data_IF_463067303217
#
_entry.id   IF_463067303217
#
_cell.length_a   1.000
_cell.length_b   1.000
_cell.length_c   1.000
_cell.angle_alpha   90.00
_cell.angle_beta   90.00
_cell.angle_gamma   90.00
#
_symmetry.space_group_name_H-M   'P 1'
#
loop_
_entity.id
_entity.type
_entity.pdbx_description
1 polymer ?
#
# COMPACT_ATOMS: atom_id res chain seq x y z
N UNK A 1 27.16 17.05 -7.41
CA UNK A 1 25.63 16.23 -6.58
C UNK A 1 25.49 15.36 -7.94
N UNK A 2 25.60 14.05 -7.42
CA UNK A 2 25.61 13.29 -8.15
C UNK A 2 23.70 13.29 -9.09
N UNK A 3 23.74 13.17 -10.33
CA UNK A 3 22.46 12.75 -10.97
C UNK A 3 21.17 11.50 -10.41
N UNK A 4 20.22 11.93 -10.04
CA UNK A 4 19.06 11.30 -9.67
C UNK A 4 18.93 10.10 -10.64
N UNK A 5 18.74 8.52 -10.35
CA UNK A 5 17.70 8.07 -11.01
C UNK A 5 16.49 8.38 -11.69
N UNK A 6 16.48 8.26 -13.27
CA UNK A 6 14.96 8.56 -13.70
C UNK A 6 14.05 7.72 -13.46
N UNK A 7 13.16 7.61 -13.07
CA UNK A 7 11.61 6.79 -13.09
C UNK A 7 11.86 5.95 -14.28
N UNK A 8 11.57 4.65 -14.03
CA UNK A 8 11.11 3.94 -15.39
C UNK A 8 9.56 3.86 -15.48
N UNK A 9 9.12 4.25 -14.60
CA UNK A 9 7.42 4.30 -14.32
C UNK A 9 6.66 5.68 -14.83
N UNK A 10 6.62 5.83 -16.07
CA UNK A 10 6.22 7.31 -16.94
C UNK A 10 5.24 6.49 -17.52
N UNK A 11 4.49 7.08 -18.25
CA UNK A 11 3.34 6.89 -18.84
C UNK A 11 3.64 7.04 -20.51
N UNK A 12 3.28 5.98 -20.95
CA UNK A 12 3.98 5.28 -22.35
C UNK A 12 5.01 4.29 -22.30
N UNK A 13 5.40 3.83 -21.37
CA UNK A 13 6.20 2.76 -21.10
C UNK A 13 5.53 1.63 -21.07
N UNK A 14 6.13 0.67 -21.82
CA UNK A 14 5.83 -0.99 -21.37
C UNK A 14 6.47 -1.29 -20.29
N UNK A 15 6.51 -1.92 -19.35
CA UNK A 15 6.83 -3.06 -18.36
C UNK A 15 6.69 -4.29 -18.75
N UNK A 16 7.64 -5.35 -18.42
CA UNK A 16 7.67 -6.91 -18.29
C UNK A 16 7.53 -7.04 -17.07
N UNK A 17 6.76 -8.13 -16.61
CA UNK A 17 6.20 -8.30 -15.65
C UNK A 17 6.18 -9.88 -15.57
N UNK A 18 7.22 -10.32 -14.55
CA UNK A 18 7.35 -11.87 -14.19
C UNK A 18 6.63 -12.40 -13.38
N UNK A 19 5.32 -13.00 -13.70
CA UNK A 19 4.12 -13.91 -12.55
C UNK A 19 4.66 -14.49 -11.62
N UNK A 20 4.45 -14.47 -10.37
CA UNK A 20 5.11 -15.26 -9.00
C UNK A 20 3.89 -16.32 -8.72
N UNK A 21 2.56 -15.61 -9.16
CA UNK A 21 1.99 -16.15 -8.47
C UNK A 21 0.61 -15.16 -8.89
N UNK A 22 -0.85 -16.18 -8.58
CA UNK A 22 -1.93 -15.65 -9.16
C UNK A 22 -2.62 -15.74 -8.83
N UNK A 23 -3.23 -14.53 -8.41
CA UNK A 23 -4.92 -14.39 -7.49
C UNK A 23 -6.05 -15.15 -7.33
N UNK A 24 -6.58 -15.78 -6.24
CA UNK A 24 -7.40 -17.00 -6.35
C UNK A 24 -8.75 -16.31 -6.85
N UNK A 25 -8.82 -15.19 -6.89
CA UNK A 25 -10.30 -14.17 -7.62
C UNK A 25 -9.77 -13.89 -9.12
N UNK A 26 -8.49 -13.86 -9.92
CA UNK A 26 -8.37 -12.93 -10.72
C UNK A 26 -8.18 -13.93 -12.13
N UNK A 27 -9.31 -12.82 -13.17
CA UNK A 27 -9.66 -13.13 -14.57
C UNK A 27 -8.96 -13.82 -15.37
N UNK A 28 -7.36 -13.03 -15.00
CA UNK A 28 -6.36 -13.05 -16.06
C UNK A 28 -6.09 -14.45 -16.12
N UNK A 29 -5.56 -15.19 -17.29
CA UNK A 29 -5.38 -16.49 -17.97
C UNK A 29 -3.91 -16.31 -17.41
N UNK A 30 -3.32 -16.14 -16.62
CA UNK A 30 -1.72 -16.45 -16.51
C UNK A 30 -1.43 -17.25 -15.11
N UNK A 31 -0.32 -17.75 -15.14
CA UNK A 31 0.32 -18.93 -14.37
C UNK A 31 1.45 -18.11 -13.91
N UNK A 32 2.07 -19.45 -12.79
CA UNK A 32 3.69 -18.41 -12.06
C UNK A 32 4.45 -19.43 -13.31
N UNK A 33 5.18 -18.50 -13.15
CA UNK A 33 6.45 -18.34 -14.31
C UNK A 33 5.93 -17.91 -15.58
N UNK A 34 4.98 -17.09 -15.62
CA UNK A 34 4.27 -16.59 -16.64
C UNK A 34 5.13 -14.99 -16.99
N UNK A 35 5.49 -14.06 -18.67
CA UNK A 35 5.60 -13.01 -18.40
C UNK A 35 4.17 -12.54 -19.20
N UNK A 36 4.11 -11.03 -18.61
CA UNK A 36 3.41 -10.09 -19.14
C UNK A 36 3.63 -9.12 -19.17
N UNK A 37 3.61 -8.59 -20.50
CA UNK A 37 3.71 -6.98 -21.01
C UNK A 37 2.62 -6.28 -20.38
N UNK A 38 2.64 -5.21 -19.95
CA UNK A 38 1.81 -4.26 -19.44
C UNK A 38 2.24 -2.32 -19.82
N UNK A 39 1.26 -2.12 -20.45
CA UNK A 39 1.83 -0.38 -20.85
C UNK A 39 1.21 0.25 -19.74
N UNK A 40 2.12 1.57 -19.09
CA UNK A 40 1.58 2.50 -18.33
C UNK A 40 0.75 3.43 -18.72
N UNK A 41 -0.55 3.93 -18.57
CA UNK A 41 -1.57 4.60 -19.14
C UNK A 41 -1.59 5.96 -18.22
N UNK A 42 -1.39 5.63 -16.88
CA UNK A 42 -1.02 6.92 -15.89
C UNK A 42 -0.50 6.68 -14.58
N UNK A 43 0.02 7.47 -14.11
CA UNK A 43 0.76 7.59 -12.53
C UNK A 43 0.28 8.52 -11.23
N UNK A 44 -0.23 7.97 -10.73
CA UNK A 44 -0.79 8.34 -9.51
C UNK A 44 0.41 8.38 -8.54
N UNK A 45 0.71 10.71 -8.71
CA UNK A 45 0.96 11.22 -7.29
C UNK A 45 0.89 11.72 -6.63
N UNK A 46 1.40 11.98 -5.36
CA UNK A 46 2.93 11.52 -5.60
C UNK A 46 3.62 10.13 -4.99
N UNK A 47 4.21 9.52 -5.28
CA UNK A 47 4.96 8.46 -4.95
C UNK A 47 4.90 8.74 -3.36
N UNK A 48 4.88 7.75 -2.39
CA UNK A 48 4.97 6.89 -1.42
C UNK A 48 5.79 6.19 -1.12
N UNK A 49 5.22 5.01 -0.33
CA UNK A 49 6.12 3.95 0.12
C UNK A 49 5.85 2.86 -0.82
N UNK A 50 5.26 3.50 -2.03
CA UNK A 50 5.52 2.57 -3.50
C UNK A 50 4.93 3.20 -4.39
N UNK A 51 5.04 2.98 -6.05
CA UNK A 51 4.89 3.70 -7.05
C UNK A 51 4.05 3.32 -7.39
N UNK A 52 2.50 4.11 -7.85
CA UNK A 52 1.38 3.29 -7.89
C UNK A 52 0.99 4.05 -9.39
N UNK A 53 1.03 2.68 -10.57
CA UNK A 53 0.72 2.89 -12.03
C UNK A 53 -0.53 2.54 -12.45
N UNK A 54 -1.10 2.96 -13.03
CA UNK A 54 -2.39 2.19 -13.66
C UNK A 54 -2.02 1.62 -15.36
N UNK A 55 -2.16 0.79 -15.19
CA UNK A 55 -1.96 0.03 -16.54
C UNK A 55 -2.64 -0.76 -17.10
N UNK A 56 -2.81 -1.27 -18.64
CA UNK A 56 -3.44 -1.85 -19.26
C UNK A 56 -2.43 -3.14 -20.05
N UNK A 57 -3.44 -4.26 -19.51
CA UNK A 57 -2.15 -5.44 -19.99
C UNK A 57 -2.83 -5.79 -21.72
N UNK A 58 -2.11 -5.78 -22.67
CA UNK A 58 -2.24 -5.99 -23.93
C UNK A 58 -3.27 -7.65 -24.19
N UNK A 59 -4.25 -7.26 -24.74
CA UNK A 59 -5.29 -8.87 -24.71
C UNK A 59 -4.19 -9.96 -25.48
N UNK A 60 -4.52 -11.42 -24.84
CA UNK A 60 -3.29 -12.35 -25.88
C UNK A 60 -3.91 -12.15 -26.63
N UNK A 61 -2.87 -12.28 -27.73
CA UNK A 61 -2.95 -12.20 -29.60
C UNK A 61 -4.30 -13.35 -29.63
N UNK A 62 -5.35 -12.83 -30.15
CA UNK A 62 -6.55 -13.84 -30.51
C UNK A 62 -5.75 -14.61 -31.79
N UNK A 63 -6.34 -16.24 -31.47
CA UNK A 63 -5.52 -16.80 -32.56
C UNK A 63 -6.88 -17.02 -33.64
N UNK A 64 -6.06 -16.64 -34.97
CA UNK A 64 -6.78 -16.44 -36.17
C UNK A 64 -7.90 -17.03 -35.79
N UNK A 65 -9.17 -16.74 -36.41
CA UNK A 65 -10.40 -16.68 -36.43
C UNK A 65 -11.43 -16.82 -35.19
N UNK A 66 -10.98 -16.34 -34.17
CA UNK A 66 -12.24 -15.84 -33.30
C UNK A 66 -13.07 -14.20 -33.38
N UNK A 67 -14.19 -13.70 -34.09
CA UNK A 67 -14.60 -12.70 -34.72
C UNK A 67 -15.53 -12.35 -32.77
N UNK A 68 -14.89 -12.11 -31.76
CA UNK A 68 -15.41 -11.67 -31.24
C UNK A 68 -14.72 -9.79 -31.11
N UNK A 69 -15.78 -9.22 -30.83
CA UNK A 69 -14.72 -8.27 -30.33
C UNK A 69 -13.72 -7.87 -29.39
N UNK A 70 -12.81 -7.48 -29.88
CA UNK A 70 -11.59 -7.43 -28.57
C UNK A 70 -12.29 -7.11 -27.51
N UNK A 71 -12.00 -7.27 -26.31
CA UNK A 71 -12.42 -6.81 -24.97
C UNK A 71 -11.74 -5.87 -24.67
N UNK A 72 -12.22 -4.37 -24.40
CA UNK A 72 -11.72 -2.96 -24.04
C UNK A 72 -10.18 -3.61 -23.25
N UNK A 73 -9.21 -3.09 -23.26
CA UNK A 73 -7.92 -3.81 -22.52
C UNK A 73 -8.41 -3.20 -21.20
N UNK A 74 -7.88 -4.25 -19.91
CA UNK A 74 -8.49 -4.12 -18.53
C UNK A 74 -7.22 -3.50 -17.51
N UNK A 75 -8.09 -2.33 -17.45
CA UNK A 75 -7.28 -1.29 -16.43
C UNK A 75 -7.07 -1.68 -15.42
N UNK A 76 -5.74 -2.05 -14.73
CA UNK A 76 -5.28 -2.38 -13.39
C UNK A 76 -4.32 -1.35 -12.68
N UNK A 77 -4.28 -1.90 -11.29
CA UNK A 77 -3.56 -0.85 -11.05
C UNK A 77 -2.30 -1.96 -10.46
N UNK A 78 -0.72 -1.56 -10.88
CA UNK A 78 0.14 -1.83 -10.55
C UNK A 78 0.68 -1.16 -9.14
N UNK A 79 0.96 -1.67 -8.14
CA UNK A 79 1.92 -1.14 -7.00
C UNK A 79 2.81 -1.31 -7.07
N UNK A 80 3.93 -0.96 -7.23
CA UNK A 80 5.35 -1.19 -7.60
C UNK A 80 6.17 -0.73 -6.00
N UNK A 81 6.77 -1.66 -5.59
CA UNK A 81 7.71 -1.57 -3.83
C UNK A 81 9.51 -1.54 -4.29
N UNK A 82 9.59 -0.42 -5.08
CA UNK A 82 11.14 0.02 -5.82
C UNK A 82 11.30 1.05 -4.48
N UNK A 83 12.44 0.02 -4.14
CA UNK A 83 13.59 0.71 -2.95
C UNK A 83 13.89 2.07 -3.53
N UNK A 84 14.16 2.02 -4.85
CA UNK A 84 15.09 3.65 -5.40
C UNK A 84 13.92 4.52 -5.44
N UNK A 85 12.65 4.33 -5.31
CA UNK A 85 11.70 5.04 -5.55
C UNK A 85 10.44 5.24 -4.84
N UNK A 86 10.85 5.08 -3.44
CA UNK A 86 10.00 4.51 -2.32
C UNK A 86 10.22 6.41 -1.74
N UNK A 87 9.67 7.23 -2.11
CA UNK A 87 9.90 8.48 -1.50
C UNK A 87 9.54 8.71 0.52
N UNK A 88 8.71 8.05 0.64
CA UNK A 88 8.45 8.36 2.20
C UNK A 88 9.41 7.72 3.09
N UNK A 89 9.61 6.46 2.71
CA UNK A 89 10.97 5.62 3.53
C UNK A 89 12.08 6.40 3.66
N UNK A 90 12.80 7.21 2.22
CA UNK A 90 14.11 7.70 1.95
C UNK A 90 13.84 9.05 2.86
N UNK A 91 12.00 9.48 2.76
CA UNK A 91 12.03 10.94 3.57
C UNK A 91 12.12 10.57 5.45
N UNK A 92 11.99 9.61 6.04
CA UNK A 92 11.70 8.96 7.20
C UNK A 92 13.01 8.86 7.66
N UNK A 93 13.87 8.35 6.79
CA UNK A 93 15.18 8.09 7.28
C UNK A 93 16.58 9.36 7.02
N UNK A 94 15.83 10.49 6.97
CA UNK A 94 16.41 11.59 6.51
C UNK A 94 17.38 11.51 5.58
N UNK A 95 17.50 10.00 4.63
CA UNK A 95 18.09 10.19 3.93
C UNK A 95 17.77 11.09 2.56
N UNK A 96 17.75 12.16 2.38
CA UNK A 96 17.61 13.59 2.00
C UNK A 96 17.95 13.29 0.22
N UNK A 97 18.48 12.28 -0.44
CA UNK A 97 19.13 11.85 -1.68
C UNK A 97 18.55 10.82 -1.83
N UNK A 98 18.25 11.53 -3.06
CA UNK A 98 17.52 10.19 -4.05
C UNK A 98 18.76 9.35 -4.82
N UNK A 99 17.85 8.43 -5.02
CA UNK A 99 18.76 7.06 -5.70
C UNK A 99 19.34 7.22 -6.87
N UNK A 100 20.91 7.13 -6.90
CA UNK A 100 22.11 7.42 -7.70
C UNK A 100 22.73 6.71 -8.66
N UNK A 101 23.30 6.40 -9.49
CA UNK A 101 24.12 5.64 -10.38
C UNK A 101 24.75 4.90 -8.97
N UNK A 102 25.52 6.27 -8.24
CA UNK A 102 26.90 5.99 -7.18
C UNK A 102 26.57 4.74 -6.03
N UNK A 103 25.16 5.41 -5.80
CA UNK A 103 24.17 4.13 -4.63
C UNK A 103 24.07 2.99 -4.94
N UNK A 104 23.92 3.00 -6.27
CA UNK A 104 23.11 1.59 -6.75
C UNK A 104 24.41 0.39 -7.46
N UNK A 105 25.48 1.22 -7.70
CA UNK A 105 26.96 0.66 -7.27
C UNK A 105 27.80 0.23 -6.13
N UNK A 106 27.00 1.76 -4.80
CA UNK A 106 27.80 0.61 -3.74
C UNK A 106 26.85 -0.33 -2.52
N UNK A 107 25.66 -0.22 -3.34
CA UNK A 107 24.68 -1.66 -2.90
C UNK A 107 24.88 -2.36 -3.55
N UNK A 108 25.00 -2.82 -5.15
CA UNK A 108 25.80 -3.73 -5.35
C UNK A 108 27.29 -4.40 -4.90
N UNK A 109 28.02 -3.38 -4.51
CA UNK A 109 29.56 -4.23 -3.83
C UNK A 109 28.67 -4.89 -2.63
N UNK A 110 28.31 -4.32 -1.31
CA UNK A 110 27.70 -4.81 -0.38
C UNK A 110 26.90 -6.38 -0.43
N UNK A 111 26.04 -6.41 -1.80
CA UNK A 111 25.56 -7.56 -1.85
C UNK A 111 26.91 -8.80 -2.35
N UNK A 112 27.70 -8.28 -3.39
CA UNK A 112 28.95 -9.35 -3.77
C UNK A 112 29.68 -9.53 -2.73
N UNK A 113 29.84 -8.93 -1.90
CA UNK A 113 30.59 -9.13 -0.31
C UNK A 113 29.89 -9.92 0.82
N UNK A 114 28.24 -10.18 0.54
CA UNK A 114 27.50 -11.11 1.20
C UNK A 114 27.45 -10.18 2.19
N UNK A 115 27.24 -9.15 2.72
CA UNK A 115 26.92 -8.37 3.82
C UNK A 115 25.36 -8.18 4.18
N UNK A 116 24.63 -8.79 2.94
CA UNK A 116 23.02 -8.64 3.12
C UNK A 116 22.67 -10.19 4.07
N UNK A 117 23.49 -10.71 4.34
CA UNK A 117 22.91 -12.10 5.47
C UNK A 117 22.51 -11.53 6.70
N UNK A 118 23.98 -10.74 7.18
CA UNK A 118 24.26 -10.55 8.34
C UNK A 118 23.70 -9.33 8.75
N UNK A 119 23.20 -8.39 7.40
CA UNK A 119 22.70 -7.44 7.89
C UNK A 119 20.91 -7.76 8.21
N UNK A 120 20.45 -8.63 7.48
CA UNK A 120 19.75 -9.50 7.55
C UNK A 120 19.22 -9.74 8.94
N UNK A 121 19.81 -10.55 9.64
CA UNK A 121 19.96 -11.29 10.92
C UNK A 121 19.55 -10.31 12.03
N UNK A 122 20.90 -8.76 11.76
CA UNK A 122 20.89 -7.73 12.87
C UNK A 122 19.09 -7.34 12.79
N UNK A 123 18.88 -6.86 11.48
CA UNK A 123 17.70 -5.66 11.39
C UNK A 123 16.46 -6.98 11.73
N UNK A 124 16.09 -8.36 11.99
CA UNK A 124 15.06 -9.26 12.26
C UNK A 124 15.63 -9.45 14.17
N UNK A 125 16.67 -9.00 14.56
CA UNK A 125 16.96 -9.06 15.78
C UNK A 125 16.63 -7.69 17.20
N UNK A 126 16.54 -6.52 16.29
CA UNK A 126 16.96 -5.78 17.02
C UNK A 126 15.59 -4.98 16.06
N UNK A 127 14.76 -4.44 17.14
CA UNK A 127 13.53 -3.27 16.23
C UNK A 127 14.11 -1.90 16.89
N UNK A 128 15.16 -1.90 18.02
CA UNK A 128 15.83 -0.44 17.84
C UNK A 128 17.01 -0.10 17.23
N UNK A 129 17.83 -0.42 16.13
CA UNK A 129 18.35 -0.89 15.34
C UNK A 129 18.47 0.78 14.59
N UNK A 130 19.22 1.14 15.03
CA UNK A 130 19.18 3.05 14.91
C UNK A 130 19.62 3.52 13.94
N UNK A 131 19.21 4.20 12.74
CA UNK A 131 19.19 4.63 11.45
C UNK A 131 20.82 5.64 11.43
N UNK A 132 21.25 5.74 12.69
CA UNK A 132 22.09 6.91 12.65
C UNK A 132 23.85 6.57 12.44
N UNK A 133 23.88 5.07 12.39
CA UNK A 133 24.80 4.14 12.12
C UNK A 133 25.15 3.65 10.58
N UNK A 134 23.77 3.87 9.81
CA UNK A 134 24.07 3.27 8.26
C UNK A 134 24.69 3.78 7.75
N UNK A 135 25.54 3.50 7.02
CA UNK A 135 26.25 3.76 5.69
C UNK A 135 25.09 4.09 4.53
N UNK A 136 25.38 4.09 3.28
CA UNK A 136 24.65 4.42 2.01
C UNK A 136 24.18 2.65 1.60
N UNK A 137 25.01 1.88 1.46
CA UNK A 137 25.06 0.40 1.20
C UNK A 137 24.02 -0.04 2.31
N UNK A 138 24.03 0.04 3.80
CA UNK A 138 22.86 -0.05 4.57
C UNK A 138 21.43 0.67 4.77
N UNK A 139 21.37 1.62 4.27
CA UNK A 139 19.89 2.06 4.08
C UNK A 139 19.38 1.74 3.24
N UNK A 140 20.01 0.95 1.95
CA UNK A 140 19.50 0.77 0.78
C UNK A 140 19.32 -1.10 1.08
N UNK A 141 19.92 -1.04 1.67
CA UNK A 141 19.50 -2.66 2.02
C UNK A 141 18.35 -2.76 3.04
N UNK A 142 18.42 -2.00 3.62
CA UNK A 142 17.16 -1.66 4.69
C UNK A 142 15.47 -1.19 3.79
N UNK A 143 15.92 -0.19 2.62
CA UNK A 143 14.85 0.27 1.92
C UNK A 143 14.53 -1.39 1.13
N UNK A 144 15.09 -2.06 0.44
CA UNK A 144 15.11 -3.29 -0.37
C UNK A 144 14.22 -4.43 1.09
N UNK A 145 14.39 -4.35 1.92
CA UNK A 145 13.91 -5.33 3.16
C UNK A 145 12.48 -5.17 3.40
N UNK A 146 12.40 -3.96 3.30
CA UNK A 146 11.39 -2.61 3.95
C UNK A 146 10.19 -2.86 2.79
N UNK A 147 10.74 -2.41 1.34
CA UNK A 147 10.07 -3.09 0.50
C UNK A 147 9.43 -4.53 0.44
N UNK A 148 10.39 -5.24 -0.04
CA UNK A 148 9.47 -7.06 0.49
C UNK A 148 8.74 -7.51 1.20
N UNK A 149 8.95 -6.86 2.42
CA UNK A 149 7.93 -6.89 3.71
C UNK A 149 6.37 -6.59 2.86
N UNK A 150 6.94 -4.95 2.68
CA UNK A 150 5.11 -4.79 2.17
C UNK A 150 4.20 -5.18 1.51
N UNK A 151 5.16 -5.07 0.47
CA UNK A 151 4.73 -6.23 -0.75
C UNK A 151 4.09 -7.46 -0.59
N UNK A 152 5.15 -8.75 0.26
CA UNK A 152 4.91 -10.21 0.77
C UNK A 152 3.38 -9.93 1.80
N UNK A 153 3.31 -8.72 2.87
CA UNK A 153 2.57 -8.63 3.90
C UNK A 153 0.98 -8.20 3.09
N UNK A 154 1.28 -7.42 2.29
CA UNK A 154 0.12 -6.96 1.27
C UNK A 154 -0.47 -8.10 0.96
N UNK A 155 0.32 -8.78 -0.39
CA UNK A 155 -0.14 -9.89 -1.45
C UNK A 155 -0.60 -11.21 -0.23
N UNK A 156 0.17 -11.19 1.14
CA UNK A 156 -0.87 -12.15 1.83
C UNK A 156 -1.64 -11.64 2.61
N UNK A 157 -2.14 -10.58 2.47
CA UNK A 157 -3.35 -10.46 2.96
C UNK A 157 -4.55 -10.32 2.18
N UNK A 158 -4.41 -10.12 0.79
CA UNK A 158 -5.15 -10.83 -0.08
C UNK A 158 -5.67 -11.58 0.37
N UNK A 159 -4.87 -12.70 0.11
CA UNK A 159 -4.97 -14.30 0.40
C UNK A 159 -6.59 -14.45 1.77
N UNK A 160 -6.26 -13.96 2.50
CA UNK A 160 -6.82 -14.30 3.71
C UNK A 160 -7.84 -13.58 3.81
N UNK A 161 -8.39 -12.13 2.70
CA UNK A 161 -9.45 -11.51 2.58
C UNK A 161 -9.84 -11.86 1.41
N UNK A 162 -10.08 -13.25 1.01
CA UNK A 162 -10.83 -13.74 -0.44
C UNK A 162 -12.14 -13.43 -0.64
N UNK A 163 -12.89 -13.48 0.05
CA UNK A 163 -14.48 -13.08 0.46
C UNK A 163 -14.85 -12.04 0.38
N UNK A 164 -13.62 -10.54 0.79
CA UNK A 164 -14.22 -9.41 0.89
C UNK A 164 -13.44 -8.94 -0.82
N UNK A 165 -12.97 -9.49 -1.89
CA UNK A 165 -12.18 -8.60 -2.83
C UNK A 165 -13.30 -8.95 -4.23
N UNK A 166 -12.88 -7.64 -4.79
CA UNK A 166 -14.26 -6.84 -5.56
C UNK A 166 -15.46 -6.41 -5.10
N UNK A 167 -15.54 -6.64 -3.70
CA UNK A 167 -16.88 -5.56 -2.99
C UNK A 167 -16.57 -4.74 -2.02
N UNK A 168 -15.67 -5.31 -1.11
CA UNK A 168 -14.71 -3.99 -0.20
C UNK A 168 -13.57 -3.74 0.04
N UNK A 169 -13.01 -4.59 -0.92
CA UNK A 169 -11.51 -4.77 -1.51
C UNK A 169 -11.04 -4.60 -2.47
N UNK A 170 -10.22 -3.99 -3.15
CA UNK A 170 -9.92 -4.78 -4.81
C UNK A 170 -9.45 -6.25 -4.83
N UNK A 171 -9.91 -6.75 -6.27
CA UNK A 171 -9.60 -8.07 -6.62
C UNK A 171 -8.40 -8.08 -6.57
N UNK A 172 -7.66 -8.90 -6.45
CA UNK A 172 -5.94 -9.45 -6.74
C UNK A 172 -5.81 -10.45 -8.01
N UNK A 173 -4.91 -9.85 -8.60
CA UNK A 173 -4.84 -10.29 -9.60
C UNK A 173 -3.18 -11.17 -9.97
N UNK A 174 -2.22 -10.44 -9.17
CA UNK A 174 -1.31 -11.47 -8.85
C UNK A 174 0.02 -10.84 -8.56
N UNK A 175 1.09 -11.42 -7.96
CA UNK A 175 1.87 -10.84 -7.36
C UNK A 175 3.09 -11.36 -8.14
N UNK A 176 3.97 -9.95 -8.85
CA UNK A 176 4.80 -9.95 -9.82
C UNK A 176 6.10 -9.22 -9.62
N UNK A 177 6.94 -10.35 -10.34
CA UNK A 177 8.23 -9.60 -10.79
C UNK A 177 8.94 -8.14 -11.87
N UNK A 178 9.30 -7.15 -11.07
CA UNK A 178 10.03 -6.36 -12.21
C UNK A 178 11.26 -6.39 -12.53
N UNK A 179 11.80 -7.20 -13.42
CA UNK A 179 13.50 -6.99 -13.51
C UNK A 179 14.44 -6.15 -13.58
N UNK A 180 15.01 -6.11 -12.63
CA UNK A 180 16.18 -4.32 -12.46
C UNK A 180 16.94 -4.95 -13.65
N UNK A 181 17.04 -3.57 -14.27
CA UNK A 181 18.68 -3.83 -15.63
C UNK A 181 19.58 -3.63 -14.97
N UNK A 182 20.39 -4.02 -14.78
CA UNK A 182 22.05 -3.89 -14.15
C UNK A 182 22.43 -2.93 -14.50
N UNK A 183 23.39 -1.98 -13.65
CA UNK A 183 24.02 -1.08 -14.44
C UNK A 183 25.38 -1.14 -14.34
N UNK A 184 25.87 -0.89 -15.52
CA UNK A 184 27.02 -1.33 -16.64
C UNK A 184 27.84 -2.60 -16.78
N UNK A 185 27.14 -3.61 -17.12
CA UNK A 185 27.41 -4.70 -18.09
C UNK A 185 27.83 -5.65 -17.12
N UNK A 186 27.83 -5.26 -15.45
CA UNK A 186 28.37 -6.31 -14.93
C UNK A 186 27.36 -8.03 -14.87
N UNK A 187 27.86 -9.15 -14.27
CA UNK A 187 27.29 -10.25 -14.02
C UNK A 187 26.32 -10.00 -12.88
N UNK A 188 25.24 -9.57 -12.69
CA UNK A 188 24.29 -9.64 -11.77
C UNK A 188 24.20 -10.89 -11.76
N UNK A 189 24.80 -11.82 -10.50
CA UNK A 189 24.20 -13.13 -10.38
C UNK A 189 22.99 -13.36 -9.69
N UNK A 190 22.48 -14.43 -10.43
CA UNK A 190 20.83 -14.82 -9.78
C UNK A 190 20.17 -14.56 -8.41
N UNK A 191 21.75 -15.03 -7.67
CA UNK A 191 21.22 -14.92 -6.69
C UNK A 191 20.80 -13.94 -5.74
N UNK A 192 20.99 -12.65 -6.61
CA UNK A 192 20.72 -11.22 -6.05
C UNK A 192 19.24 -10.46 -6.48
N UNK A 193 18.78 -11.35 -7.26
CA UNK A 193 17.48 -11.16 -8.17
C UNK A 193 16.48 -10.15 -7.36
N UNK A 194 16.24 -11.39 -6.01
CA UNK A 194 15.80 -10.64 -4.69
C UNK A 194 15.67 -9.24 -4.17
N UNK A 195 16.89 -8.89 -3.97
CA UNK A 195 17.44 -7.80 -3.43
C UNK A 195 17.37 -6.49 -4.21
N UNK A 196 17.21 -7.00 -5.71
CA UNK A 196 17.46 -5.91 -6.48
C UNK A 196 15.83 -5.40 -7.41
N UNK A 197 15.98 -6.82 -8.14
CA UNK A 197 14.29 -6.60 -9.01
C UNK A 197 13.33 -5.87 -7.40
N UNK A 198 12.22 -4.87 -8.60
CA UNK A 198 11.04 -4.79 -7.74
C UNK A 198 9.95 -5.93 -7.65
N UNK A 199 9.76 -6.21 -6.20
CA UNK A 199 8.70 -6.29 -6.09
C UNK A 199 7.33 -5.72 -6.59
N UNK A 200 6.21 -6.10 -7.23
CA UNK A 200 4.72 -5.37 -7.36
C UNK A 200 3.48 -6.38 -7.23
N UNK A 201 2.30 -5.73 -6.97
CA UNK A 201 1.60 -6.27 -7.09
C UNK A 201 0.34 -5.87 -8.16
N UNK A 202 -0.52 -6.68 -8.97
CA UNK A 202 -1.11 -6.24 -10.22
C UNK A 202 -2.54 -6.46 -9.09
N UNK A 203 -3.19 -5.29 -9.29
CA UNK A 203 -5.17 -5.41 -8.52
C UNK A 203 -5.93 -4.52 -9.32
N UNK A 204 -7.15 -5.16 -9.17
CA UNK A 204 -8.36 -4.00 -9.77
C UNK A 204 -8.09 -2.24 -9.34
N UNK A 205 -8.52 -1.93 -10.90
CA UNK A 205 -8.49 -0.54 -10.64
C UNK A 205 -10.04 -0.01 -10.28
N UNK A 206 -10.19 0.77 -9.25
CA UNK A 206 -11.20 1.16 -8.76
C UNK A 206 -11.16 2.46 -9.12
N UNK A 207 -12.29 3.16 -10.02
CA UNK A 207 -12.40 4.16 -10.47
C UNK A 207 -13.60 5.12 -9.23
N UNK A 208 -12.61 6.11 -8.73
CA UNK A 208 -13.36 6.81 -7.83
C UNK A 208 -12.66 8.19 -7.47
N UNK A 209 -13.03 8.40 -5.92
CA UNK A 209 -12.20 9.62 -5.48
C UNK A 209 -11.57 9.10 -3.54
N UNK A 210 -11.03 9.53 -3.26
CA UNK A 210 -10.68 9.52 -1.87
C UNK A 210 -11.34 9.57 -1.07
N UNK A 211 -11.92 8.90 -0.04
CA UNK A 211 -12.44 9.18 1.23
C UNK A 211 -11.95 10.46 1.84
N UNK A 212 -10.81 10.84 2.10
CA UNK A 212 -10.33 12.02 2.74
C UNK A 212 -11.31 13.24 1.72
N UNK A 213 -11.53 13.24 0.40
CA UNK A 213 -11.91 14.38 -0.24
C UNK A 213 -13.44 14.25 -0.42
N UNK A 214 -14.28 13.43 0.42
CA UNK A 214 -15.78 13.09 0.60
C UNK A 214 -16.35 14.48 0.31
N UNK A 215 -16.05 15.55 1.34
CA UNK A 215 -16.61 16.77 1.48
C UNK A 215 -16.78 17.41 0.71
N UNK A 216 -15.98 17.43 -0.56
CA UNK A 216 -15.64 18.54 -1.16
C UNK A 216 -16.14 17.47 -2.96
N UNK A 217 -16.29 16.17 -3.01
CA UNK A 217 -16.85 15.26 -3.74
C UNK A 217 -18.00 15.10 -3.84
N UNK A 218 -19.08 15.31 -2.98
CA UNK A 218 -20.65 15.03 -2.78
C UNK A 218 -21.07 15.19 -2.23
N UNK A 219 -22.54 15.77 -2.14
CA UNK A 219 -23.85 16.38 -1.59
C UNK A 219 -23.57 16.22 -0.07
N UNK A 220 -24.12 16.91 0.72
CA UNK A 220 -24.13 16.61 2.78
C UNK A 220 -24.62 15.49 2.34
N UNK A 221 -26.04 15.50 1.83
CA UNK A 221 -27.27 14.31 1.91
C UNK A 221 -26.32 13.06 1.58
N UNK A 222 -25.48 12.91 0.95
CA UNK A 222 -24.77 11.17 0.54
C UNK A 222 -23.85 10.83 1.68
N UNK A 223 -23.09 12.00 2.72
CA UNK A 223 -22.11 12.19 3.70
C UNK A 223 -21.92 10.49 4.74
N UNK A 224 -23.57 10.79 5.49
CA UNK A 224 -23.63 9.88 6.63
C UNK A 224 -23.93 8.10 6.13
N UNK A 225 -24.52 7.53 4.82
CA UNK A 225 -24.18 6.94 3.75
C UNK A 225 -22.62 6.39 3.68
N UNK A 226 -22.35 6.57 3.24
CA UNK A 226 -20.71 6.56 2.86
C UNK A 226 -20.11 6.82 3.99
N UNK A 227 -19.94 7.22 5.09
CA UNK A 227 -19.15 7.30 6.74
C UNK A 227 -19.46 5.83 6.90
N UNK A 228 -20.99 5.20 6.81
CA UNK A 228 -21.47 4.55 7.74
C UNK A 228 -20.83 3.07 6.36
N UNK A 229 -20.91 3.34 5.55
CA UNK A 229 -20.35 1.72 4.21
C UNK A 229 -18.73 2.08 4.95
N UNK A 230 -18.05 3.14 5.01
CA UNK A 230 -16.81 2.94 5.37
C UNK A 230 -16.70 2.10 6.74
N UNK A 231 -16.88 2.33 7.79
CA UNK A 231 -16.88 1.91 9.10
C UNK A 231 -17.22 0.51 9.08
N UNK A 232 -18.37 0.34 8.26
CA UNK A 232 -19.01 -1.17 7.99
C UNK A 232 -17.70 -2.29 7.18
N UNK A 233 -17.24 -1.40 6.21
CA UNK A 233 -16.08 -1.95 5.28
C UNK A 233 -15.18 -2.46 6.84
N UNK A 234 -14.27 -1.40 7.29
CA UNK A 234 -13.62 -1.21 8.71
C UNK A 234 -13.39 -2.50 9.20
N UNK A 235 -15.48 -2.77 9.59
CA UNK A 235 -15.33 -3.54 10.80
C UNK A 235 -15.33 -4.97 9.81
N UNK A 236 -15.66 -4.98 9.01
CA UNK A 236 -14.89 -6.83 8.31
C UNK A 236 -13.60 -6.97 7.77
N UNK A 237 -13.07 -6.14 7.50
CA UNK A 237 -11.44 -6.56 7.60
C UNK A 237 -10.77 -6.78 9.15
N UNK A 238 -11.23 -5.86 10.17
CA UNK A 238 -11.04 -5.62 11.38
C UNK A 238 -11.15 -7.09 11.96
N UNK A 239 -10.42 -7.87 13.00
CA UNK A 239 -10.81 -8.87 13.41
C UNK A 239 -10.19 -9.95 12.40
N UNK A 240 -9.76 -10.14 11.37
CA UNK A 240 -8.34 -11.06 10.89
C UNK A 240 -7.43 -10.92 11.65
N UNK A 241 -6.64 -12.14 11.45
CA UNK A 241 -4.96 -12.44 12.47
C UNK A 241 -4.00 -11.39 11.83
N UNK A 242 -4.17 -10.43 11.99
CA UNK A 242 -3.67 -8.88 11.44
C UNK A 242 -3.89 -7.79 12.07
N UNK A 243 -2.80 -6.84 12.13
CA UNK A 243 -3.63 -5.52 12.45
C UNK A 243 -3.28 -4.33 11.24
N UNK A 244 -3.76 -3.95 10.94
CA UNK A 244 -3.32 -2.79 9.54
C UNK A 244 -2.90 -1.25 10.81
N UNK A 245 -1.53 -1.02 10.54
CA UNK A 245 -0.98 0.22 11.57
C UNK A 245 -1.21 1.66 10.61
N UNK A 246 -1.79 1.54 9.56
CA UNK A 246 -1.84 2.99 8.28
C UNK A 246 -3.48 2.71 7.68
N UNK A 247 -4.45 2.48 8.64
CA UNK A 247 -6.19 2.39 8.66
C UNK A 247 -6.11 3.77 8.50
N UNK A 248 -6.40 4.50 7.68
CA UNK A 248 -6.70 5.99 7.11
C UNK A 248 -7.80 6.37 5.79
N UNK A 249 -8.20 7.29 6.39
CA UNK A 249 -9.08 7.68 5.18
C UNK A 249 -8.40 7.59 3.20
N UNK A 250 -7.01 8.31 3.14
CA UNK A 250 -6.70 8.14 2.01
C UNK A 250 -6.47 6.98 1.60
N UNK A 251 -6.27 6.17 2.61
CA UNK A 251 -6.47 4.39 1.99
C UNK A 251 -7.65 3.90 1.52
N UNK A 252 -8.87 4.38 1.49
CA UNK A 252 -10.07 4.06 0.80
C UNK A 252 -10.25 5.41 -0.37
N UNK A 253 -11.07 4.25 -1.16
CA UNK A 253 -11.69 4.65 -2.53
C UNK A 253 -13.12 4.65 -2.62
N UNK A 254 -13.64 5.67 -3.20
CA UNK A 254 -15.00 5.96 -2.83
C UNK A 254 -15.75 6.00 -4.70
N UNK A 255 -16.54 4.72 -4.77
CA UNK A 255 -16.62 4.66 -6.36
C UNK A 255 -18.21 4.95 -6.18
N UNK A 256 -18.36 5.57 -7.30
CA UNK A 256 -20.03 5.91 -7.97
C UNK A 256 -20.51 4.75 -8.57
N UNK A 257 -21.30 4.22 -8.02
CA UNK A 257 -22.30 3.14 -8.87
C UNK A 257 -23.39 3.76 -9.64
N UNK A 258 -23.55 4.94 -8.94
CA UNK A 258 -25.24 5.94 -9.78
C UNK A 258 -24.99 7.53 -9.04
N UNK A 259 -25.92 8.12 -9.53
CA UNK A 259 -26.36 9.87 -9.13
C UNK A 259 -25.89 9.79 -8.00
N UNK A 260 -26.52 8.83 -7.39
CA UNK A 260 -26.42 9.04 -5.20
C UNK A 260 -25.99 7.65 -4.79
N UNK A 261 -25.78 6.69 -5.60
CA UNK A 261 -25.14 5.64 -5.19
C UNK A 261 -23.86 5.11 -5.07
N UNK A 262 -23.33 5.06 -3.71
CA UNK A 262 -21.58 4.62 -3.61
C UNK A 262 -21.28 3.79 -3.18
N UNK A 263 -20.14 2.98 -3.48
CA UNK A 263 -19.24 1.68 -2.45
C UNK A 263 -17.94 2.51 -2.07
N UNK A 264 -17.87 1.86 -1.07
CA UNK A 264 -16.17 1.95 -0.50
C UNK A 264 -15.57 0.82 -1.00
N UNK A 265 -14.25 1.36 -0.61
CA UNK A 265 -13.13 -0.03 -0.78
C UNK A 265 -12.18 0.60 -0.46
N UNK A 266 -11.43 0.14 0.68
CA UNK A 266 -10.11 0.01 1.23
C UNK A 266 -8.98 -0.69 0.28
N UNK A 267 -8.29 -0.01 0.14
CA UNK A 267 -7.17 -0.33 -1.13
C UNK A 267 -5.78 -0.43 -0.33
N UNK A 268 -5.11 -0.09 0.74
CA UNK A 268 -3.86 -0.47 1.37
C UNK A 268 -3.30 -1.35 2.46
N UNK A 269 -2.43 -2.29 2.28
CA UNK A 269 -2.11 -3.26 3.37
C UNK A 269 -0.61 -3.51 3.71
N UNK A 270 -0.17 -2.16 2.90
CA UNK A 270 1.46 -2.78 2.74
C UNK A 270 1.85 -2.56 4.19
N UNK A 271 1.22 -1.82 5.30
CA UNK A 271 1.47 -1.57 6.84
C UNK A 271 0.74 -2.52 7.34
N UNK A 272 0.33 -3.69 7.73
CA UNK A 272 -0.07 -4.50 8.48
C UNK A 272 1.00 -5.60 9.04
N UNK A 273 0.79 -5.85 10.18
CA UNK A 273 1.41 -6.93 10.92
C UNK A 273 0.37 -7.90 11.24
N UNK A 274 0.91 -9.24 11.66
CA UNK A 274 0.29 -9.93 11.72
C UNK A 274 1.49 -10.95 13.04
N UNK A 275 0.11 -11.41 13.70
CA UNK A 275 0.78 -11.89 15.04
C UNK A 275 1.78 -13.40 15.22
N UNK A 276 2.73 -12.28 16.07
CA UNK A 276 3.95 -13.61 16.16
C UNK A 276 3.39 -14.92 17.06
N UNK A 277 3.49 -15.79 16.47
CA UNK A 277 3.52 -17.47 17.09
C UNK A 277 3.60 -17.35 19.08
N UNK A 278 4.81 -16.52 19.37
CA UNK A 278 5.54 -16.15 20.51
C UNK A 278 4.43 -14.73 21.13
N UNK A 279 3.87 -14.32 20.90
CA UNK A 279 2.94 -13.04 21.26
C UNK A 279 1.39 -14.14 22.12
N UNK A 280 1.35 -13.74 23.49
CA UNK A 280 0.26 -14.06 24.38
C UNK A 280 -0.80 -13.28 23.26
N UNK A 281 -2.11 -13.63 23.97
CA UNK A 281 -3.20 -13.32 23.51
C UNK A 281 -3.45 -11.74 24.20
N UNK A 282 -3.60 -11.18 25.71
CA UNK A 282 -2.90 -10.35 26.01
C UNK A 282 -1.96 -8.78 25.44
N UNK A 283 -1.15 -9.42 24.87
CA UNK A 283 -0.21 -8.85 24.02
C UNK A 283 -0.72 -8.58 23.22
N UNK A 284 -0.95 -9.39 21.77
CA UNK A 284 -1.84 -8.82 20.48
C UNK A 284 -2.84 -8.26 20.68
N UNK A 285 -4.05 -8.52 21.68
CA UNK A 285 -5.11 -7.59 22.06
C UNK A 285 -4.70 -6.25 22.18
N UNK A 286 -3.52 -6.12 23.43
CA UNK A 286 -3.04 -4.56 23.67
C UNK A 286 -2.66 -3.48 22.42
N UNK A 287 -1.92 -4.82 21.42
CA UNK A 287 -1.30 -4.03 20.23
C UNK A 287 -2.27 -3.72 19.33
N UNK A 288 -3.78 -4.44 19.01
CA UNK A 288 -4.83 -4.29 18.15
C UNK A 288 -5.50 -3.14 18.91
N UNK A 289 -5.62 -2.79 20.31
CA UNK A 289 -6.22 -1.99 21.19
C UNK A 289 -5.38 -0.58 20.28
N UNK A 290 -3.85 -0.53 20.98
CA UNK A 290 -3.21 0.11 20.39
C UNK A 290 -3.31 1.23 19.39
N UNK A 291 -3.36 0.36 18.47
CA UNK A 291 -3.66 0.82 17.25
C UNK A 291 -5.37 1.29 16.79
N UNK A 292 -6.15 0.90 17.28
CA UNK A 292 -7.39 1.17 17.43
C UNK A 292 -7.58 1.73 15.92
N UNK A 293 -7.56 0.84 15.03
CA UNK A 293 -8.10 0.80 13.25
C UNK A 293 -9.19 1.76 13.14
N UNK A 294 -10.55 1.09 13.59
CA UNK A 294 -11.83 1.91 13.39
C UNK A 294 -12.09 3.24 14.16
N UNK A 295 -11.14 3.84 15.23
CA UNK A 295 -11.11 5.26 15.52
C UNK A 295 -10.36 6.07 14.61
N UNK A 296 -9.33 5.02 14.14
CA UNK A 296 -8.68 6.10 12.97
C UNK A 296 -9.81 6.79 11.93
N UNK A 297 -10.37 5.90 11.28
CA UNK A 297 -10.81 6.24 10.07
C UNK A 297 -12.65 7.08 10.58
N UNK A 298 -13.31 6.82 11.71
CA UNK A 298 -14.30 7.45 12.29
C UNK A 298 -13.84 8.62 12.88
N UNK A 299 -12.80 8.99 13.13
CA UNK A 299 -12.17 10.36 13.83
C UNK A 299 -11.78 11.48 12.98
N UNK A 300 -11.45 10.83 12.02
CA UNK A 300 -11.09 11.29 10.59
C UNK A 300 -11.87 12.01 9.72
N UNK A 301 -13.17 11.61 9.97
CA UNK A 301 -14.24 11.79 9.07
C UNK A 301 -15.25 12.63 9.76
N UNK A 302 -15.27 12.26 11.10
CA UNK A 302 -15.97 13.46 11.96
C UNK A 302 -15.56 14.86 11.88
N UNK A 303 -14.32 14.80 11.68
CA UNK A 303 -13.24 16.00 11.69
C UNK A 303 -13.09 16.65 10.26
N UNK A 304 -13.66 15.66 8.95
CA UNK A 304 -13.77 16.24 8.06
C UNK A 304 -15.03 17.16 8.07
N UNK A 305 -15.88 16.24 8.36
CA UNK A 305 -17.72 16.83 8.18
C UNK A 305 -17.62 17.92 9.28
N UNK A 306 -16.86 18.36 10.43
CA UNK A 306 -16.74 19.21 11.33
C UNK A 306 -16.63 19.85 10.44
N UNK A 307 -14.66 20.54 10.04
CA UNK A 307 -14.74 21.64 9.25
C UNK A 307 -15.05 21.79 8.06
N UNK A 308 -15.99 20.71 7.43
CA UNK A 308 -16.37 21.41 6.15
C UNK A 308 -18.17 22.44 6.70
N UNK A 309 -18.33 21.99 8.00
CA UNK A 309 -19.78 22.87 8.84
C UNK A 309 -19.04 23.44 9.43
N UNK A 310 -17.95 24.40 9.09
CA UNK A 310 -17.22 25.38 9.80
C UNK A 310 -16.97 25.47 11.19
N UNK A 311 -16.40 24.50 11.45
CA UNK A 311 -15.16 24.18 13.06
C UNK A 311 -14.24 25.37 12.37
N UNK A 312 -13.89 25.86 13.03
CA UNK A 312 -12.40 26.69 12.94
C UNK A 312 -11.47 26.69 14.01
N UNK A 313 -10.89 25.51 13.95
CA UNK A 313 -9.79 25.18 15.05
C UNK A 313 -9.64 24.66 15.89
N UNK A 314 -8.70 24.22 16.70
CA UNK A 314 -8.76 23.48 17.84
C UNK A 314 -9.66 24.26 19.35
N UNK A 315 -10.28 25.51 19.05
CA UNK A 315 -10.68 26.15 20.29
C UNK A 315 -12.41 26.24 20.18
N UNK A 316 -12.89 25.73 19.00
CA UNK A 316 -14.32 25.87 18.76
C UNK A 316 -15.15 25.58 19.88
N UNK A 317 -15.86 26.20 20.48
CA UNK A 317 -17.09 25.86 21.87
C UNK A 317 -18.14 25.93 21.50
N UNK A 318 -19.04 25.66 20.06
CA UNK A 318 -20.13 25.96 19.48
C UNK A 318 -20.60 24.48 19.77
N UNK A 319 -21.81 24.16 19.58
CA UNK A 319 -22.83 22.68 19.27
C UNK A 319 -22.76 22.93 17.65
N UNK A 320 -22.31 22.42 16.67
CA UNK A 320 -22.50 22.05 15.18
C UNK A 320 -23.64 21.16 15.12
N UNK A 321 -25.17 21.11 14.64
CA UNK A 321 -25.70 19.92 13.91
C UNK A 321 -25.26 19.05 13.11
N UNK A 322 -24.27 17.81 13.26
CA UNK A 322 -23.70 17.45 12.37
C UNK A 322 -24.59 16.35 11.30
N UNK A 323 -24.44 16.44 10.09
CA UNK A 323 -24.86 15.22 9.89
C UNK A 323 -24.55 13.59 9.86
N UNK A 324 -23.62 13.86 10.87
CA UNK A 324 -23.05 12.01 10.98
C UNK A 324 -22.54 12.67 12.03
N UNK A 325 -22.23 11.45 13.03
CA UNK A 325 -21.58 11.70 14.61
C UNK A 325 -21.03 10.25 14.55
N UNK A 326 -19.52 10.12 15.00
CA UNK A 326 -18.85 8.75 14.50
C UNK A 326 -19.01 8.30 16.47
N UNK A 327 -19.28 6.82 16.81
CA UNK A 327 -19.63 6.36 17.93
C UNK A 327 -18.78 5.37 17.89
N UNK A 328 -17.50 5.19 18.28
CA UNK A 328 -16.72 3.86 18.69
C UNK A 328 -17.39 2.78 18.93
N UNK A 329 -17.21 2.06 18.68
CA UNK A 329 -17.74 0.29 18.83
C UNK A 329 -16.92 0.36 20.06
N UNK A 330 -17.81 -0.58 20.90
CA UNK A 330 -17.40 -1.39 22.38
C UNK A 330 -16.18 -2.66 21.72
N UNK A 331 -15.87 -2.93 20.71
CA UNK A 331 -14.86 -4.06 20.78
C UNK A 331 -13.83 -3.93 21.02
N UNK A 332 -13.17 -2.75 21.43
CA UNK A 332 -11.84 -2.27 22.41
C UNK A 332 -11.69 -1.75 23.56
N UNK A 333 -12.73 -2.24 24.44
CA UNK A 333 -12.86 -1.99 26.14
C UNK A 333 -11.71 -2.91 26.86
N UNK A 334 -10.56 -2.77 26.97
CA UNK A 334 -9.98 -2.96 28.25
C UNK A 334 -9.58 -1.70 29.44
N UNK A 335 -9.95 -2.33 30.69
CA UNK A 335 -9.80 -1.26 31.49
C UNK A 335 -8.46 -0.41 31.16
N UNK A 336 -8.65 0.35 31.50
CA UNK A 336 -7.46 1.83 30.72
C UNK A 336 -7.58 2.22 30.12
N UNK A 337 -8.68 3.19 29.59
CA UNK A 337 -8.75 4.72 28.80
C UNK A 337 -8.26 5.29 29.37
N UNK A 338 -7.07 5.81 30.28
CA UNK A 338 -7.03 6.94 31.02
C UNK A 338 -5.57 7.28 30.18
N UNK A 339 -5.01 7.01 29.60
CA UNK A 339 -3.59 7.50 28.84
C UNK A 339 -3.68 7.09 27.51
N UNK A 340 -4.40 7.88 26.56
CA UNK A 340 -3.51 7.66 25.02
C UNK A 340 -2.28 8.28 25.80
N UNK A 341 -1.11 7.57 25.03
CA UNK A 341 -0.06 8.42 24.14
C UNK A 341 -0.77 9.51 23.13
N UNK A 342 -0.72 10.87 23.81
CA UNK A 342 -0.94 12.14 22.61
C UNK A 342 0.31 11.93 21.66
N UNK A 343 0.97 11.06 21.19
CA UNK A 343 1.87 10.68 21.16
C UNK A 343 2.32 10.04 19.77
N UNK A 344 1.46 9.59 18.96
CA UNK A 344 2.03 8.92 17.61
C UNK A 344 1.56 9.40 16.73
N UNK A 345 2.59 10.23 16.74
CA UNK A 345 2.74 11.32 15.13
C UNK A 345 3.51 10.48 14.74
N UNK A 346 3.19 9.81 13.33
CA UNK A 346 4.06 9.25 12.35
C UNK A 346 3.87 10.60 11.73
N UNK A 347 5.10 11.51 10.85
CA UNK A 347 5.34 12.49 9.97
C UNK A 347 4.02 12.89 9.27
#
# INVERSE_FOLDING_TARGET
MAEPLQSPYVKGKTLTLSVRHVGKKSPLQLNGGDEAQVRIVDVIEPATLSVIVIVEVDPPSTQEGQTSQPNPPLKMVLKVFDRRFSLQLREELKSSVPSTLATEEEYLVFLQQGSMADFATKYNQDYKFTSDDWDSPMQEAYFSLTCARMKETEARIYDYLVDLQGIHIPTFYADVQIASKPVAGEQVYENFAKYIDAGAILIEYIPGFLLSTMVTETPELAWPGICDQAIKVVHKIIGHHFVNTDMQTRNVIVRRDGVEDYRVFYIDFGLCDFRDPSDSDEVWMEYSYQNAEENRIGWSLANAISRAKGRKGKRYKGKLPLPWEFTPSNRFHGQGIEDYPKHIWYP
#
